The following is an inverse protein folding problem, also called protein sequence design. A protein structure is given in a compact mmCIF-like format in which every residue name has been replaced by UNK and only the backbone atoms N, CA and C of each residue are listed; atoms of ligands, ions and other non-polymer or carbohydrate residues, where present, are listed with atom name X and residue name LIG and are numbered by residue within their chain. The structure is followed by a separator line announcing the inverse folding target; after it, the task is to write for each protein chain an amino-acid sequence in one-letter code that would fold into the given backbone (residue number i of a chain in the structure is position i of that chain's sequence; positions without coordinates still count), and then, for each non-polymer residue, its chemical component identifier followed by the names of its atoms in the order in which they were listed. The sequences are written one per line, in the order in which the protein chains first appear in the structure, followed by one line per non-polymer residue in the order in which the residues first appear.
data_IF_918134804793
#
_entry.id   IF_918134804793
#
_cell.length_a   1.000
_cell.length_b   1.000
_cell.length_c   1.000
_cell.angle_alpha   90.00
_cell.angle_beta   90.00
_cell.angle_gamma   90.00
#
_symmetry.space_group_name_H-M   'P 1'
#
loop_
_entity.id
_entity.type
_entity.pdbx_description
1 polymer ?
#
# COMPACT_ATOMS: atom_id res chain seq x y z
N UNK A 1 -25.14 -10.63 10.63
CA UNK A 1 -25.13 -9.82 11.31
C UNK A 1 -25.14 -8.05 11.16
N UNK A 2 -25.23 -7.54 9.82
CA UNK A 2 -25.35 -6.27 9.60
C UNK A 2 -26.82 -6.07 9.52
N UNK A 3 -28.10 -6.70 10.00
CA UNK A 3 -29.39 -6.45 9.96
C UNK A 3 -29.65 -5.97 11.63
N UNK A 4 -28.80 -5.89 12.45
CA UNK A 4 -29.25 -5.51 14.02
C UNK A 4 -28.15 -4.22 14.40
N UNK A 5 -27.26 -3.59 13.16
CA UNK A 5 -26.58 -2.56 14.20
C UNK A 5 -27.74 -1.30 13.42
N UNK A 6 -27.70 -0.57 15.05
CA UNK A 6 -28.83 0.61 14.77
C UNK A 6 -27.47 1.99 14.04
N UNK A 7 -28.41 2.53 13.26
CA UNK A 7 -26.98 3.49 12.63
C UNK A 7 -26.50 4.49 13.84
N UNK A 8 -25.76 4.52 14.00
CA UNK A 8 -24.94 5.12 15.06
C UNK A 8 -24.86 6.36 14.82
N UNK A 9 -24.99 7.93 15.01
CA UNK A 9 -24.52 9.36 14.82
C UNK A 9 -22.90 8.97 14.14
N UNK A 10 -22.39 8.67 14.71
CA UNK A 10 -20.71 8.65 14.08
C UNK A 10 -20.84 8.28 12.76
N UNK A 11 -21.38 7.16 12.58
CA UNK A 11 -21.70 6.04 11.32
C UNK A 11 -22.62 6.99 10.44
N UNK A 12 -23.54 7.41 11.02
CA UNK A 12 -24.45 8.99 9.89
C UNK A 12 -23.53 9.96 9.24
N UNK A 13 -22.44 10.64 9.99
CA UNK A 13 -21.44 11.45 10.42
C UNK A 13 -20.15 10.94 8.62
N UNK A 14 -19.59 9.69 8.93
CA UNK A 14 -19.27 9.28 8.37
C UNK A 14 -19.42 9.09 6.91
N UNK A 15 -20.40 8.50 6.89
CA UNK A 15 -21.48 8.17 5.65
C UNK A 15 -21.89 9.65 4.62
N UNK A 16 -22.50 10.50 5.42
CA UNK A 16 -21.88 12.06 4.87
C UNK A 16 -21.11 12.86 4.31
N UNK A 17 -19.79 12.62 5.21
CA UNK A 17 -18.38 12.74 4.48
C UNK A 17 -18.07 12.00 3.70
N UNK A 18 -18.13 10.70 3.63
CA UNK A 18 -17.82 9.90 1.95
C UNK A 18 -18.48 10.42 0.79
N UNK A 19 -19.98 10.84 1.20
CA UNK A 19 -20.72 11.27 -0.11
C UNK A 19 -20.58 12.46 -0.63
N UNK A 20 -20.28 13.21 0.34
CA UNK A 20 -20.34 14.84 -0.15
C UNK A 20 -18.36 15.26 -0.03
N UNK A 21 -17.54 14.68 0.29
CA UNK A 21 -16.17 14.82 0.32
C UNK A 21 -15.14 14.35 -0.05
N UNK A 22 -13.81 14.06 -0.49
CA UNK A 22 -12.46 13.64 -0.74
C UNK A 22 -11.88 13.37 0.61
N UNK A 23 -11.74 12.49 0.84
CA UNK A 23 -11.56 12.04 2.66
C UNK A 23 -10.11 11.78 2.61
N UNK A 24 -9.11 11.20 1.08
CA UNK A 24 -8.33 11.13 0.71
C UNK A 24 -8.10 12.21 -0.18
N UNK A 25 -8.34 13.22 -0.59
CA UNK A 25 -7.18 14.16 -1.06
C UNK A 25 -5.69 14.37 -0.79
N UNK A 26 -5.24 14.79 -1.56
CA UNK A 26 -3.67 14.96 -1.80
C UNK A 26 -2.94 14.89 0.28
N UNK A 27 -3.84 16.30 0.54
CA UNK A 27 -3.19 16.73 1.76
C UNK A 27 -3.44 16.13 3.00
N UNK A 28 -4.82 15.41 3.00
CA UNK A 28 -5.60 14.85 3.94
C UNK A 28 -4.96 13.32 3.94
N UNK A 29 -4.71 12.52 2.59
CA UNK A 29 -3.91 11.59 2.18
C UNK A 29 -2.23 11.51 2.88
N UNK A 30 -1.64 12.17 3.02
CA UNK A 30 -0.41 12.88 4.12
C UNK A 30 -0.71 12.43 5.18
N UNK A 31 -1.63 13.32 5.81
CA UNK A 31 -2.09 13.43 7.35
C UNK A 31 -2.78 11.84 7.77
N UNK A 32 -3.48 11.49 6.98
CA UNK A 32 -3.78 10.38 7.44
C UNK A 32 -3.10 8.85 7.57
N UNK A 33 -2.07 8.98 6.16
CA UNK A 33 -0.54 8.07 6.34
C UNK A 33 -0.28 8.49 7.70
N UNK A 34 0.18 9.66 7.91
CA UNK A 34 1.26 10.41 9.24
C UNK A 34 0.41 9.67 10.64
N UNK A 35 -0.98 9.87 10.53
CA UNK A 35 -1.35 9.53 12.10
C UNK A 35 -1.22 7.89 12.04
N UNK A 36 -1.58 7.30 10.91
CA UNK A 36 -1.63 5.84 10.72
C UNK A 36 0.03 5.02 12.09
N UNK A 37 0.59 6.00 11.08
CA UNK A 37 2.47 4.93 11.33
C UNK A 37 2.96 5.89 12.46
N UNK A 38 2.78 7.00 13.01
CA UNK A 38 3.42 8.18 14.36
C UNK A 38 2.84 7.13 15.12
N UNK A 39 2.14 6.21 15.65
CA UNK A 39 2.47 5.42 16.55
C UNK A 39 3.52 4.58 17.19
N UNK A 40 5.01 5.18 16.38
CA UNK A 40 5.98 4.33 16.50
C UNK A 40 6.50 3.11 15.94
N UNK A 41 7.84 2.81 15.64
CA UNK A 41 8.03 1.66 14.66
C UNK A 41 8.05 0.55 15.91
N UNK A 42 8.39 0.81 17.39
CA UNK A 42 8.47 -0.31 18.08
C UNK A 42 7.40 -1.05 18.29
N UNK A 43 6.01 -0.99 17.74
CA UNK A 43 4.96 -1.53 17.87
C UNK A 43 5.08 -2.59 16.86
N UNK A 44 5.09 -1.70 14.80
CA UNK A 44 5.39 -2.85 14.53
C UNK A 44 6.65 -3.76 13.84
N UNK A 45 7.69 -3.38 14.54
CA UNK A 45 8.53 -4.16 14.71
C UNK A 45 8.97 -5.45 15.62
N UNK A 46 7.54 -5.75 16.80
CA UNK A 46 7.60 -6.40 17.34
C UNK A 46 6.38 -7.30 17.21
N UNK A 47 5.69 -7.07 16.60
CA UNK A 47 3.74 -7.47 15.52
C UNK A 47 4.48 -8.08 14.37
N UNK A 48 5.66 -7.22 13.52
CA UNK A 48 5.42 -8.00 12.11
C UNK A 48 7.01 -8.76 11.92
N UNK A 49 6.97 -9.34 10.83
CA UNK A 49 8.03 -9.81 10.17
C UNK A 49 9.34 -9.46 10.64
N UNK A 50 10.91 -10.04 10.38
CA UNK A 50 11.82 -9.46 9.78
C UNK A 50 11.91 -8.19 8.75
N UNK A 51 11.24 -8.32 7.81
CA UNK A 51 10.99 -7.36 7.05
C UNK A 51 9.60 -5.97 7.05
N UNK A 52 9.31 -6.17 8.28
CA UNK A 52 8.18 -5.18 8.20
C UNK A 52 7.11 -5.33 7.49
N UNK A 53 6.39 -6.18 7.04
CA UNK A 53 6.07 -6.03 6.04
C UNK A 53 4.44 -6.19 6.32
N UNK A 54 3.52 -5.12 6.18
CA UNK A 54 2.11 -4.92 7.25
C UNK A 54 1.10 -5.08 5.85
N UNK A 55 1.24 -6.57 5.12
CA UNK A 55 -0.09 -6.51 4.34
C UNK A 55 -0.22 -8.47 4.74
N UNK A 56 -1.39 -9.10 4.41
CA UNK A 56 -1.31 -10.34 4.78
C UNK A 56 -0.48 -11.58 3.65
N UNK A 57 0.24 -12.41 4.70
CA UNK A 57 1.16 -13.28 4.01
C UNK A 57 1.08 -14.64 2.84
N UNK A 58 1.65 -15.18 2.84
CA UNK A 58 1.34 -16.58 1.80
C UNK A 58 1.41 -17.22 2.25
N UNK A 59 0.66 -18.35 3.00
CA UNK A 59 1.20 -19.57 3.98
C UNK A 59 0.65 -20.70 3.76
N UNK A 60 1.27 -20.87 2.12
CA UNK A 60 1.28 -22.15 1.61
C UNK A 60 2.82 -22.81 1.57
N UNK A 61 2.48 -24.07 2.39
CA UNK A 61 4.18 -24.42 2.64
C UNK A 61 5.06 -23.46 3.43
N UNK A 62 4.48 -22.43 3.98
CA UNK A 62 5.30 -21.99 4.99
C UNK A 62 4.90 -22.39 6.83
N UNK A 63 6.09 -22.35 7.36
CA UNK A 63 6.35 -22.36 8.61
C UNK A 63 6.09 -21.36 10.32
N UNK A 64 6.48 -20.30 9.06
CA UNK A 64 6.26 -19.14 10.41
C UNK A 64 6.07 -17.79 9.47
N UNK A 65 6.03 -16.57 10.11
CA UNK A 65 5.80 -15.67 9.52
C UNK A 65 6.39 -15.02 8.36
N UNK A 66 7.85 -15.16 8.91
CA UNK A 66 8.83 -15.07 7.98
C UNK A 66 8.82 -15.44 6.56
N UNK A 67 9.05 -16.58 6.44
CA UNK A 67 8.96 -17.44 5.35
C UNK A 67 7.58 -17.25 4.62
N UNK A 68 6.24 -17.16 5.28
CA UNK A 68 5.11 -16.85 4.58
C UNK A 68 5.19 -15.19 3.45
N UNK A 69 5.71 -14.19 4.90
CA UNK A 69 6.15 -13.29 3.84
C UNK A 69 6.94 -13.17 2.73
N UNK A 70 8.13 -13.84 2.54
CA UNK A 70 9.05 -13.87 1.76
C UNK A 70 8.88 -14.93 0.65
N UNK A 71 7.62 -16.11 1.01
CA UNK A 71 6.93 -16.84 -0.30
C UNK A 71 5.84 -15.55 -0.88
N UNK A 72 5.81 -15.03 -0.33
CA UNK A 72 4.34 -13.67 -1.34
C UNK A 72 5.05 -12.80 -2.01
N UNK A 73 6.64 -11.83 -1.30
CA UNK A 73 6.99 -10.90 -2.17
C UNK A 73 7.82 -12.19 -3.12
N UNK A 74 8.00 -13.76 -2.88
CA UNK A 74 8.78 -13.78 -3.83
C UNK A 74 7.45 -14.56 -5.17
N UNK A 75 6.37 -14.83 -4.58
CA UNK A 75 4.97 -14.68 -5.66
C UNK A 75 4.67 -13.74 -6.40
N UNK A 76 5.05 -12.28 -5.83
CA UNK A 76 4.76 -10.98 -6.24
C UNK A 76 5.93 -11.20 -7.36
N UNK A 77 7.08 -11.07 -7.20
CA UNK A 77 7.62 -11.07 -8.10
C UNK A 77 7.68 -11.80 -9.26
N UNK A 78 7.40 -13.11 -9.21
CA UNK A 78 7.32 -14.17 -10.28
C UNK A 78 5.75 -13.81 -10.86
N UNK A 79 5.00 -13.45 -10.61
CA UNK A 79 3.71 -13.00 -11.15
C UNK A 79 3.90 -11.68 -12.16
N UNK A 80 5.25 -10.63 -11.49
CA UNK A 80 5.73 -9.47 -12.37
C UNK A 80 6.15 -9.85 -13.57
N UNK A 81 6.89 -11.23 -13.21
CA UNK A 81 7.80 -11.65 -14.63
C UNK A 81 9.56 -10.58 -14.22
N UNK A 82 9.48 -10.42 -13.09
CA UNK A 82 11.15 -9.44 -13.14
C UNK A 82 12.22 -10.27 -13.50
N UNK A 83 12.91 -9.32 -14.54
CA UNK A 83 14.12 -9.67 -15.15
C UNK A 83 14.93 -8.55 -14.16
N UNK A 84 16.57 -8.84 -14.28
CA UNK A 84 17.30 -8.17 -13.79
C UNK A 84 17.68 -6.92 -14.79
N UNK A 85 18.04 -5.80 -14.21
CA UNK A 85 17.89 -4.61 -14.63
C UNK A 85 16.67 -3.75 -14.80
N UNK A 86 15.81 -4.26 -14.95
CA UNK A 86 13.62 -3.81 -15.16
C UNK A 86 13.85 -2.77 -13.79
N UNK A 87 13.29 -1.54 -14.13
CA UNK A 87 12.78 -0.47 -13.29
C UNK A 87 11.44 -0.77 -12.47
N UNK A 88 11.45 -1.17 -11.20
CA UNK A 88 10.03 -1.24 -10.90
C UNK A 88 9.49 -0.30 -9.88
N UNK A 89 8.12 0.63 -9.71
CA UNK A 89 7.99 1.17 -9.33
C UNK A 89 6.91 0.84 -7.73
N UNK A 90 7.18 0.79 -6.38
CA UNK A 90 6.87 0.19 -5.54
C UNK A 90 5.38 1.29 -4.80
N UNK A 91 4.49 1.75 -5.15
CA UNK A 91 3.60 2.74 -5.02
C UNK A 91 2.92 2.12 -3.17
N UNK A 92 3.42 2.99 -2.43
CA UNK A 92 3.23 2.50 -1.00
C UNK A 92 4.36 1.32 -0.16
N UNK A 93 5.89 1.66 -0.96
CA UNK A 93 6.23 1.22 -0.20
C UNK A 93 6.69 0.56 1.50
N UNK A 94 6.02 0.91 2.12
CA UNK A 94 5.82 0.79 3.87
C UNK A 94 7.91 1.01 4.47
N UNK A 95 8.25 0.35 4.85
CA UNK A 95 9.35 0.24 5.39
C UNK A 95 10.23 -0.16 4.29
N UNK A 96 10.22 -0.65 3.46
CA UNK A 96 10.86 -0.83 2.18
C UNK A 96 11.47 -2.33 1.95
N UNK A 97 10.73 -2.67 3.00
CA UNK A 97 10.56 -4.77 2.95
C UNK A 97 10.56 -5.32 1.32
N UNK A 98 9.46 -5.06 0.78
CA UNK A 98 9.71 -5.28 -0.78
C UNK A 98 10.88 -5.10 -1.69
N UNK A 99 11.03 -3.60 -1.73
CA UNK A 99 11.83 -3.12 -2.32
C UNK A 99 13.18 -3.74 -2.18
N UNK A 100 13.67 -4.02 -0.94
CA UNK A 100 14.87 -4.53 -0.42
C UNK A 100 14.80 -5.89 -1.21
N UNK A 101 13.56 -6.98 -0.77
CA UNK A 101 13.77 -8.12 -1.47
C UNK A 101 13.94 -8.30 -2.66
N UNK A 102 12.82 -7.20 -3.49
CA UNK A 102 13.16 -7.45 -5.05
C UNK A 102 14.09 -6.74 -5.87
N UNK A 103 15.01 -5.67 -5.29
CA UNK A 103 16.58 -5.73 -5.58
C UNK A 103 18.03 -6.60 -5.51
N UNK A 104 17.18 -7.18 -4.04
CA UNK A 104 18.09 -8.04 -3.61
C UNK A 104 17.98 -9.69 -4.36
N UNK A 105 17.06 -10.22 -4.75
CA UNK A 105 16.65 -11.88 -5.17
C UNK A 105 16.76 -11.28 -6.47
N UNK A 106 16.15 -10.01 -7.34
CA UNK A 106 16.09 -10.73 -8.86
C UNK A 106 16.37 -9.18 -9.86
N UNK A 107 17.54 -8.78 -8.97
CA UNK A 107 18.66 -7.62 -9.54
C UNK A 107 18.01 -6.37 -10.59
N UNK A 108 16.95 -6.06 -9.79
CA UNK A 108 16.20 -5.16 -10.45
C UNK A 108 16.32 -3.43 -9.78
N UNK A 109 16.43 -2.41 -10.34
CA UNK A 109 16.38 -1.27 -9.76
C UNK A 109 14.81 -0.97 -9.68
N UNK A 110 15.02 -0.54 -8.34
CA UNK A 110 13.72 -0.13 -7.77
C UNK A 110 13.35 1.16 -6.78
N UNK A 111 12.15 1.91 -7.52
CA UNK A 111 11.67 3.39 -6.87
C UNK A 111 10.56 2.99 -5.68
N UNK A 112 10.76 3.13 -4.33
CA UNK A 112 9.89 2.95 -3.59
C UNK A 112 8.78 4.45 -3.23
N UNK A 113 7.84 4.96 -2.94
CA UNK A 113 7.57 5.43 -2.30
C UNK A 113 6.07 5.52 -1.23
N UNK A 114 6.04 6.48 -0.54
CA UNK A 114 5.52 6.31 0.78
C UNK A 114 5.10 8.05 1.03
N UNK A 115 4.08 8.61 1.46
CA UNK A 115 3.86 9.85 2.19
C UNK A 115 4.35 9.95 3.28
N UNK A 116 4.34 8.70 4.29
CA UNK A 116 4.84 8.67 5.73
C UNK A 116 5.75 8.86 6.06
N UNK A 117 7.00 9.88 6.25
CA UNK A 117 7.87 10.31 6.61
C UNK A 117 9.00 9.19 7.39
N UNK A 118 8.54 8.71 8.60
CA UNK A 118 8.81 7.86 9.62
C UNK A 118 9.35 6.01 8.29
N UNK A 119 8.10 5.81 8.07
CA UNK A 119 8.55 4.68 6.74
C UNK A 119 9.78 4.95 5.90
N UNK A 120 9.75 6.45 5.18
CA UNK A 120 10.52 6.57 4.47
C UNK A 120 11.96 6.48 4.83
N UNK A 121 12.32 7.03 6.22
CA UNK A 121 13.40 6.72 7.23
C UNK A 121 14.13 5.31 7.29
N UNK A 122 13.15 4.31 7.43
CA UNK A 122 13.13 3.19 7.58
C UNK A 122 13.45 2.90 6.80
N UNK A 123 12.81 2.64 5.54
CA UNK A 123 12.96 1.94 4.43
C UNK A 123 14.54 2.53 3.43
N UNK A 124 14.84 3.72 3.95
CA UNK A 124 16.49 3.96 3.41
C UNK A 124 17.24 3.59 4.19
N UNK A 125 17.12 3.12 5.19
CA UNK A 125 18.05 2.74 6.01
C UNK A 125 18.18 0.85 5.50
N UNK A 126 17.09 0.61 5.57
CA UNK A 126 16.77 -1.09 5.13
C UNK A 126 17.54 -1.41 3.76
N UNK A 127 17.56 -0.54 2.43
CA UNK A 127 18.21 -0.38 1.64
C UNK A 127 19.41 0.09 0.81
N UNK A 128 20.28 0.19 2.41
CA UNK A 128 21.42 1.17 1.77
C UNK A 128 22.46 -0.25 1.15
N UNK A 129 22.65 0.20 -0.05
CA UNK A 129 23.99 -0.79 -0.83
C UNK A 129 23.06 -1.76 -1.70
N UNK A 130 22.35 -1.31 -1.90
CA UNK A 130 20.75 -1.75 -3.31
C UNK A 130 20.81 -0.91 -4.07
N UNK A 131 20.24 -1.45 -5.27
CA UNK A 131 20.12 -0.21 -6.70
C UNK A 131 18.23 -0.01 -5.80
N UNK A 132 18.08 0.55 -5.42
CA UNK A 132 16.86 1.50 -4.28
C UNK A 132 16.80 2.59 -3.72
N UNK A 133 15.67 3.34 -4.57
CA UNK A 133 15.46 4.64 -4.76
C UNK A 133 14.64 4.85 -3.24
N UNK A 134 14.53 5.61 -2.65
CA UNK A 134 13.24 5.74 -2.05
C UNK A 134 13.06 7.25 -1.28
N UNK A 135 11.68 7.44 -2.03
CA UNK A 135 11.03 8.80 -2.47
C UNK A 135 10.16 8.71 -1.12
N UNK A 136 9.78 10.61 -0.20
CA UNK A 136 8.71 10.72 0.24
C UNK A 136 7.95 11.69 -0.78
N UNK A 137 6.97 10.84 -1.18
CA UNK A 137 6.21 11.58 -2.52
C UNK A 137 4.54 10.58 -2.41
N UNK A 138 3.58 11.48 -2.92
CA UNK A 138 2.22 10.69 -3.26
C UNK A 138 2.24 10.30 -4.43
N UNK A 139 1.77 9.45 -4.93
CA UNK A 139 1.56 8.35 -5.93
C UNK A 139 1.04 9.62 -7.73
N UNK A 140 0.02 10.67 -7.04
CA UNK A 140 0.13 11.62 -7.98
C UNK A 140 1.39 12.30 -8.55
N UNK A 141 2.47 12.58 -7.43
CA UNK A 141 3.49 13.58 -8.13
C UNK A 141 4.36 12.53 -8.78
N UNK A 142 4.46 11.47 -8.89
CA UNK A 142 5.64 10.43 -9.65
C UNK A 142 5.34 10.80 -11.17
N UNK A 143 6.75 10.76 -11.80
CA UNK A 143 7.46 11.09 -12.78
C UNK A 143 8.15 9.78 -13.56
N UNK A 144 7.86 9.66 -14.43
CA UNK A 144 9.36 9.06 -14.92
C UNK A 144 8.70 7.71 -15.96
N UNK A 145 9.57 6.32 -16.51
CA UNK A 145 8.48 5.55 -16.90
C UNK A 145 9.16 4.06 -16.15
N UNK A 146 8.26 2.88 -15.84
CA UNK A 146 8.13 1.86 -15.86
C UNK A 146 8.30 0.81 -15.66
N UNK A 147 9.07 -0.73 -15.85
CA UNK A 147 8.77 -1.67 -16.61
C UNK A 147 7.76 -2.36 -15.94
N UNK A 148 7.64 -2.42 -14.67
CA UNK A 148 6.90 -2.87 -13.84
C UNK A 148 6.19 -1.68 -13.10
N UNK A 149 4.99 -2.28 -12.03
CA UNK A 149 4.52 -1.31 -11.06
C UNK A 149 3.89 -2.49 -10.16
N UNK A 150 4.09 -2.53 -8.71
CA UNK A 150 3.74 -2.79 -8.14
C UNK A 150 2.77 -2.12 -6.59
N UNK A 151 1.51 -1.99 -6.45
CA UNK A 151 0.81 -1.61 -5.42
C UNK A 151 0.39 -2.78 -4.19
N UNK A 152 0.87 -2.40 -3.00
CA UNK A 152 0.26 -3.77 -2.25
C UNK A 152 0.04 -2.98 -0.99
N UNK A 153 -1.23 -3.39 -0.16
CA UNK A 153 -2.28 -3.13 0.77
C UNK A 153 -2.39 -1.20 0.77
N UNK A 154 -2.58 -0.56 -0.69
CA UNK A 154 -2.28 0.70 -0.59
C UNK A 154 -3.76 1.08 -0.90
N UNK A 155 -4.50 0.45 -1.38
CA UNK A 155 -5.98 1.04 -2.55
C UNK A 155 -6.80 1.12 -1.43
N UNK A 156 -6.54 0.37 -0.28
CA UNK A 156 -7.31 0.94 0.73
C UNK A 156 -7.45 1.97 1.34
N UNK A 157 -6.22 2.89 1.33
CA UNK A 157 -5.86 4.28 1.10
C UNK A 157 -6.44 5.10 0.51
N UNK A 158 -6.45 4.55 -0.90
CA UNK A 158 -6.49 5.45 -1.91
C UNK A 158 -8.17 6.23 -2.18
N UNK A 159 -8.98 5.39 -1.81
CA UNK A 159 -10.67 5.98 -1.51
C UNK A 159 -11.06 6.13 -2.66
N UNK A 160 -12.49 5.93 -2.86
CA UNK A 160 -13.55 5.65 -3.72
C UNK A 160 -13.12 6.70 -4.67
N UNK A 161 -13.02 8.02 -4.71
CA UNK A 161 -12.85 9.32 -5.72
C UNK A 161 -11.37 9.18 -6.35
N UNK A 162 -10.65 8.59 -5.86
CA UNK A 162 -9.15 9.01 -6.66
C UNK A 162 -8.87 7.54 -7.25
N UNK A 163 -9.67 6.77 -7.38
CA UNK A 163 -9.22 5.62 -8.52
C UNK A 163 -9.07 5.30 -9.47
N UNK A 164 -10.11 5.94 -10.19
CA UNK A 164 -9.94 6.74 -11.14
C UNK A 164 -8.44 7.47 -11.63
N UNK A 165 -8.02 8.43 -10.85
CA UNK A 165 -6.84 9.13 -10.84
C UNK A 165 -5.33 8.13 -10.60
N UNK A 166 -5.98 6.97 -9.79
CA UNK A 166 -4.85 6.32 -9.01
C UNK A 166 -4.66 5.33 -10.62
N UNK A 167 -5.19 4.79 -10.90
CA UNK A 167 -5.63 3.79 -12.25
C UNK A 167 -4.68 4.81 -13.57
N UNK A 168 -5.06 6.01 -13.49
CA UNK A 168 -4.59 6.63 -14.92
C UNK A 168 -3.10 7.02 -14.82
N UNK A 169 -2.74 7.42 -13.27
CA UNK A 169 -1.56 7.37 -12.85
C UNK A 169 -0.57 6.09 -13.31
N UNK A 170 -0.89 5.37 -12.89
CA UNK A 170 -0.34 4.00 -12.97
C UNK A 170 0.19 3.95 -14.47
N UNK A 171 -0.96 3.85 -15.66
CA UNK A 171 -0.75 3.78 -16.61
C UNK A 171 0.37 4.79 -17.26
N UNK A 172 0.33 6.10 -17.14
CA UNK A 172 0.93 6.89 -17.46
C UNK A 172 2.66 6.64 -17.05
N UNK A 173 2.74 5.92 -16.03
CA UNK A 173 3.57 5.31 -15.87
C UNK A 173 4.49 4.26 -16.24
N UNK A 174 3.44 3.46 -16.66
CA UNK A 174 3.97 2.32 -17.46
C UNK A 174 4.65 2.83 -18.89
N UNK A 175 5.51 1.71 -19.18
CA UNK A 175 6.15 1.64 -20.26
C UNK A 175 5.11 0.87 -21.35
N UNK A 176 5.16 1.13 -22.27
CA UNK A 176 4.39 -0.27 -23.43
C UNK A 176 4.91 -1.23 -23.30
N UNK A 177 3.73 -2.02 -23.06
CA UNK A 177 4.20 -3.42 -22.55
C UNK A 177 4.26 -3.89 -20.92
N UNK A 178 4.58 -2.84 -20.23
CA UNK A 178 4.23 -2.60 -19.04
C UNK A 178 3.38 -3.61 -17.87
N UNK A 179 3.78 -3.65 -16.55
CA UNK A 179 2.98 -4.45 -16.48
C UNK A 179 2.89 -4.08 -14.32
N UNK A 180 1.15 -3.92 -14.30
CA UNK A 180 1.23 -3.86 -13.28
C UNK A 180 0.46 -5.02 -11.94
N UNK A 181 1.01 -5.60 -10.70
CA UNK A 181 0.82 -6.21 -9.90
C UNK A 181 -0.33 -5.06 -8.89
N UNK A 182 -1.26 -5.23 -8.94
CA UNK A 182 -2.15 -4.50 -7.70
C UNK A 182 -2.64 -5.72 -6.89
N UNK A 183 -2.31 -5.51 -5.53
CA UNK A 183 -2.78 -6.64 -4.70
C UNK A 183 -3.26 -5.84 -3.24
N UNK A 184 -5.00 -6.09 -2.63
CA UNK A 184 -5.68 -5.29 -1.70
C UNK A 184 -6.57 -6.50 -0.94
N UNK A 185 -6.88 -5.72 0.15
CA UNK A 185 -8.16 -6.41 0.93
C UNK A 185 -9.36 -6.02 -0.01
N UNK A 186 -10.43 -6.89 -0.34
CA UNK A 186 -11.50 -6.54 -0.97
C UNK A 186 -12.37 -6.90 -0.15
N UNK A 187 -13.91 -6.07 -0.46
CA UNK A 187 -15.06 -6.58 0.01
C UNK A 187 -15.85 -7.17 -1.11
N UNK A 188 -17.09 -8.21 -1.15
CA UNK A 188 -17.88 -8.54 -1.95
C UNK A 188 -19.22 -7.74 -2.01
N UNK A 189 -19.35 -6.58 -1.27
CA UNK A 189 -20.05 -5.02 -1.22
C UNK A 189 -19.56 -4.33 -1.52
N UNK A 190 -20.23 -3.38 -1.78
CA UNK A 190 -19.82 -2.10 -2.52
C UNK A 190 -20.42 -1.01 -1.17
N UNK A 191 -18.89 -0.46 -0.57
CA UNK A 191 -18.78 0.60 0.72
C UNK A 191 -17.83 1.93 0.40
N UNK A 192 -18.68 2.57 1.24
CA UNK A 192 -17.76 4.32 1.05
C UNK A 192 -17.32 4.59 2.35
N UNK A 193 -17.13 3.56 3.12
CA UNK A 193 -16.40 4.30 4.32
C UNK A 193 -16.65 2.88 5.19
N UNK A 194 -15.31 2.49 6.20
CA UNK A 194 -15.02 1.39 7.42
C UNK A 194 -16.05 1.54 8.44
N UNK A 195 -15.77 0.97 9.32
CA UNK A 195 -16.65 0.94 10.57
C UNK A 195 -15.53 2.20 11.18
N UNK A 196 -16.61 2.97 12.09
CA UNK A 196 -16.22 4.21 12.51
C UNK A 196 -14.78 4.13 14.05
N UNK A 197 -15.16 2.89 13.90
CA UNK A 197 -13.83 2.63 15.41
C UNK A 197 -12.44 2.39 14.27
N UNK A 198 -12.41 1.46 13.54
CA UNK A 198 -11.34 1.44 12.34
C UNK A 198 -11.40 2.89 11.77
N UNK A 199 -12.06 3.62 11.65
CA UNK A 199 -11.48 4.98 10.22
C UNK A 199 -10.96 5.79 12.13
N UNK A 200 -11.76 5.57 12.87
CA UNK A 200 -10.96 6.67 13.78
C UNK A 200 -9.13 6.34 14.17
N UNK A 201 -9.23 4.64 14.80
CA UNK A 201 -8.22 4.24 15.42
C UNK A 201 -6.94 3.70 14.50
N UNK A 202 -7.31 3.56 13.53
CA UNK A 202 -6.68 1.84 12.03
C UNK A 202 -6.04 3.19 11.04
N UNK A 203 -7.28 2.94 10.55
CA UNK A 203 -7.39 3.53 8.74
C UNK A 203 -8.12 4.64 8.73
N UNK A 204 -7.57 6.10 8.70
CA UNK A 204 -8.15 7.25 8.67
C UNK A 204 -8.63 7.40 7.51
N UNK A 205 -10.21 7.32 7.00
CA UNK A 205 -10.18 7.36 5.61
C UNK A 205 -10.24 6.07 4.59
N UNK A 206 -10.25 4.92 5.38
CA UNK A 206 -9.82 4.62 4.27
C UNK A 206 -10.72 3.91 4.20
N UNK A 207 -11.02 2.89 2.69
CA UNK A 207 -12.43 1.83 2.32
C UNK A 207 -11.64 0.70 1.77
N UNK A 208 -12.47 -0.18 1.96
CA UNK A 208 -12.25 -1.47 1.44
C UNK A 208 -12.74 -1.51 -0.08
N UNK A 209 -11.83 -1.40 -1.27
CA UNK A 209 -12.76 -1.84 -2.26
C UNK A 209 -13.87 -2.93 -2.57
N UNK A 210 -14.43 -2.52 -3.57
CA UNK A 210 -15.00 -3.85 -4.07
C UNK A 210 -14.77 -4.35 -5.69
N UNK A 211 -15.08 -5.50 -5.85
CA UNK A 211 -15.02 -5.80 -7.71
C UNK A 211 -16.11 -5.48 -8.65
N UNK A 212 -17.10 -4.68 -7.38
CA UNK A 212 -18.53 -4.47 -8.31
C UNK A 212 -19.55 -3.62 -7.61
#
# INVERSE_FOLDING_TARGET
LADHVKPSPALLKLALQSRFGNRQDEKKAKKNAQAHYDIGNDLFERMLDKRMIYTCAYWRDAENLDAAQEAKLDLICRKLGLEPGMRLLDIGCGWGGFAQFAASRYDVQVTGISPAIEQVTVARENTVGLPVTILQKDYREMEGEFDRITSIGMMEHVGPRNLGTFFETCDRLLVDNGMMLHHTIGSNEWKTHTDPWFDKYIFPGGVLPSLG
#
